data_IF_629359664903
#
_entry.id   IF_629359664903
#
_cell.length_a   1.000
_cell.length_b   1.000
_cell.length_c   1.000
_cell.angle_alpha   90.00
_cell.angle_beta   90.00
_cell.angle_gamma   90.00
#
_symmetry.space_group_name_H-M   'P 1'
#
loop_
_entity.id
_entity.type
_entity.pdbx_description
1 polymer ?
#
# COMPACT_ATOMS: atom_id res chain seq x y z
N UNK A 1 -11.70 30.15 -24.83
CA UNK A 1 -12.17 28.70 -23.91
C UNK A 1 -10.75 28.23 -24.70
N UNK A 2 -9.80 28.01 -23.50
CA UNK A 2 -8.61 26.97 -23.47
C UNK A 2 -8.71 26.58 -22.40
N UNK A 3 -8.39 25.45 -22.94
CA UNK A 3 -8.56 24.02 -22.28
C UNK A 3 -6.91 23.57 -21.61
N UNK A 4 -7.68 23.62 -20.04
CA UNK A 4 -6.43 23.73 -19.01
C UNK A 4 -6.54 22.49 -18.39
N UNK A 5 -6.16 21.24 -18.95
CA UNK A 5 -6.03 19.98 -18.14
C UNK A 5 -4.51 19.87 -18.20
N UNK A 6 -4.30 21.09 -16.93
CA UNK A 6 -2.81 20.57 -16.68
C UNK A 6 -3.41 20.15 -15.19
N UNK A 7 -2.71 18.37 -15.59
CA UNK A 7 -2.07 17.86 -14.60
C UNK A 7 -1.23 18.31 -13.49
N UNK A 8 -1.67 18.88 -12.47
CA UNK A 8 -0.51 19.30 -11.74
C UNK A 8 0.24 18.50 -11.33
N UNK A 9 1.23 18.13 -11.67
CA UNK A 9 2.52 17.02 -11.75
C UNK A 9 3.73 17.41 -10.61
N UNK A 10 3.57 18.30 -9.78
CA UNK A 10 4.22 18.99 -8.43
C UNK A 10 3.15 18.70 -7.30
N UNK A 11 3.19 17.07 -6.46
CA UNK A 11 2.82 16.90 -5.26
C UNK A 11 3.73 15.78 -5.05
N UNK A 12 4.91 16.05 -5.00
CA UNK A 12 5.90 15.09 -3.56
C UNK A 12 4.50 14.87 -2.23
N UNK A 13 3.23 14.41 -2.61
CA UNK A 13 2.26 13.91 -1.08
C UNK A 13 2.95 12.63 -1.71
N UNK A 14 3.57 11.89 -0.37
CA UNK A 14 4.03 10.67 -0.34
C UNK A 14 3.02 10.05 -0.11
N UNK A 15 2.09 9.47 -0.60
CA UNK A 15 0.87 8.83 -0.98
C UNK A 15 0.79 7.65 -0.05
N UNK A 16 -0.06 8.44 1.45
CA UNK A 16 -0.11 7.68 2.20
C UNK A 16 -1.36 6.28 2.13
N UNK A 17 -0.92 5.06 2.67
CA UNK A 17 -2.58 4.67 2.58
C UNK A 17 -3.07 3.82 4.13
N UNK A 18 -4.34 4.54 4.37
CA UNK A 18 -4.49 3.88 5.76
C UNK A 18 -5.11 2.42 5.33
N UNK A 19 -4.51 1.94 6.47
CA UNK A 19 -4.11 0.25 6.47
C UNK A 19 -6.19 -0.16 7.05
N UNK A 20 -6.47 0.94 7.74
CA UNK A 20 -8.26 0.98 7.69
C UNK A 20 -8.69 0.99 6.08
N UNK A 21 -8.94 1.71 5.80
CA UNK A 21 -9.27 1.90 4.01
C UNK A 21 -9.15 0.34 3.49
N UNK A 22 -8.01 0.35 3.44
CA UNK A 22 -7.53 -0.89 2.83
C UNK A 22 -8.13 -2.01 3.35
N UNK A 23 -8.18 -2.44 4.41
CA UNK A 23 -8.86 -3.36 5.20
C UNK A 23 -10.21 -3.61 4.71
N UNK A 24 -11.11 -2.46 4.63
CA UNK A 24 -12.21 -2.49 4.34
C UNK A 24 -12.33 -2.50 2.53
N UNK A 25 -11.56 -2.21 1.95
CA UNK A 25 -11.74 -2.09 0.66
C UNK A 25 -11.63 -3.78 0.06
N UNK A 26 -10.33 -4.71 0.73
CA UNK A 26 -9.86 -5.64 0.13
C UNK A 26 -10.69 -7.26 1.34
N UNK A 27 -10.99 -6.46 2.33
CA UNK A 27 -12.02 -7.20 3.19
C UNK A 27 -11.56 -8.44 4.14
N UNK A 28 -9.97 -8.09 4.24
CA UNK A 28 -9.19 -8.66 4.78
C UNK A 28 -8.59 -7.73 6.39
N UNK A 29 -8.80 -8.55 7.82
CA UNK A 29 -8.49 -7.59 8.59
C UNK A 29 -7.48 -7.08 8.84
N UNK A 30 -7.51 -5.84 9.81
CA UNK A 30 -6.64 -5.14 9.68
C UNK A 30 -5.49 -5.83 10.54
N UNK A 31 -5.73 -6.26 11.63
CA UNK A 31 -4.84 -7.57 12.22
C UNK A 31 -3.51 -8.05 11.36
N UNK A 32 -3.70 -8.43 10.43
CA UNK A 32 -3.79 -9.66 9.43
C UNK A 32 -3.11 -9.18 8.54
N UNK A 33 -3.40 -8.07 8.26
CA UNK A 33 -2.72 -7.11 7.52
C UNK A 33 -1.30 -6.55 8.22
N UNK A 34 -1.28 -5.79 9.22
CA UNK A 34 -0.27 -5.89 9.75
C UNK A 34 0.64 -6.63 10.62
N UNK A 35 0.30 -8.00 10.80
CA UNK A 35 1.23 -9.26 10.78
C UNK A 35 1.77 -9.57 9.80
N UNK A 36 1.13 -10.05 8.54
CA UNK A 36 1.57 -10.60 7.40
C UNK A 36 2.99 -9.39 6.66
N UNK A 37 2.24 -8.17 6.73
CA UNK A 37 3.65 -6.98 5.90
C UNK A 37 4.40 -5.99 7.15
N UNK A 38 4.11 -6.91 8.53
CA UNK A 38 5.19 -6.25 9.70
C UNK A 38 5.27 -4.89 9.24
N UNK A 39 3.81 -4.56 9.63
CA UNK A 39 3.85 -2.66 9.85
C UNK A 39 3.09 -2.29 10.99
N UNK A 40 3.72 -1.32 11.45
CA UNK A 40 3.43 -0.97 12.86
C UNK A 40 2.59 0.34 12.68
N UNK A 41 1.99 0.81 11.82
CA UNK A 41 1.33 2.27 11.47
C UNK A 41 -0.14 2.16 11.11
N UNK A 42 -0.90 3.41 11.42
CA UNK A 42 -1.91 3.44 10.79
C UNK A 42 -2.13 3.59 9.53
N UNK A 43 -1.02 4.15 8.88
CA UNK A 43 -0.66 4.62 7.82
C UNK A 43 0.49 4.09 7.43
N UNK A 44 0.80 4.03 5.99
CA UNK A 44 2.31 3.34 5.12
C UNK A 44 2.18 3.84 3.92
N UNK A 45 3.56 4.40 3.46
CA UNK A 45 3.76 5.11 2.14
C UNK A 45 3.13 3.82 1.39
N UNK A 46 2.58 4.41 -0.07
CA UNK A 46 2.05 3.51 -1.33
C UNK A 46 3.92 2.52 -1.59
N UNK A 47 4.85 3.04 -1.75
CA UNK A 47 6.76 2.62 -1.55
C UNK A 47 6.54 1.46 -0.88
N UNK A 48 6.47 1.39 0.24
CA UNK A 48 6.64 0.50 1.78
C UNK A 48 5.67 -0.59 1.35
N UNK A 49 4.55 -0.23 1.01
CA UNK A 49 3.34 -1.32 1.15
C UNK A 49 3.36 -2.14 -0.10
N UNK A 50 3.73 -1.35 -1.21
CA UNK A 50 4.34 -2.31 -2.56
C UNK A 50 5.35 -3.85 -2.41
N UNK A 51 6.45 -2.63 -1.20
CA UNK A 51 7.87 -4.13 -1.17
C UNK A 51 7.19 -5.23 0.26
N UNK A 52 6.66 -4.76 0.82
CA UNK A 52 6.02 -5.48 1.70
C UNK A 52 5.14 -6.53 1.52
N UNK A 53 4.39 -5.97 0.14
CA UNK A 53 3.29 -6.77 -0.40
C UNK A 53 4.41 -7.52 -1.47
N UNK A 54 5.05 -7.77 -2.08
CA UNK A 54 6.00 -8.19 -2.76
C UNK A 54 6.91 -9.47 -2.25
N UNK A 55 7.03 -8.93 -0.98
CA UNK A 55 7.98 -9.38 -0.23
C UNK A 55 7.63 -11.01 0.28
N UNK A 56 6.04 -10.56 0.23
CA UNK A 56 5.12 -11.25 0.97
C UNK A 56 4.47 -12.85 -0.17
N UNK A 57 4.58 -11.94 -1.20
CA UNK A 57 4.20 -12.99 -2.21
C UNK A 57 5.48 -13.93 -2.84
N UNK A 58 6.61 -13.39 -2.53
CA UNK A 58 8.04 -13.64 -2.71
C UNK A 58 8.33 -15.01 -1.77
N UNK A 59 7.85 -14.90 0.05
CA UNK A 59 7.86 -15.72 0.78
C UNK A 59 6.84 -16.65 0.63
N UNK A 60 5.97 -16.55 -0.26
CA UNK A 60 4.71 -17.41 -0.51
C UNK A 60 5.06 -18.48 -1.03
N UNK A 61 5.38 -17.94 -2.70
CA UNK A 61 5.34 -18.76 -3.37
C UNK A 61 6.99 -18.96 -3.96
N UNK A 62 8.14 -18.66 -3.17
CA UNK A 62 9.73 -18.92 -3.32
C UNK A 62 9.88 -20.04 -2.07
N UNK A 63 8.88 -19.88 -1.05
CA UNK A 63 9.41 -20.97 0.17
C UNK A 63 9.42 -22.18 0.23
N UNK A 64 9.16 -23.05 -1.28
CA UNK A 64 8.95 -24.09 -1.22
C UNK A 64 10.22 -24.54 -2.42
N UNK A 65 11.10 -23.91 -2.41
CA UNK A 65 11.90 -24.45 -3.23
C UNK A 65 13.31 -24.98 -3.04
#
# INVERSE_FOLDING_TARGET
MSTENGVDITKDTVDKVSLGELSELSGVPLDYIKSELVLDGENVDMSELREKMLGMIDATFFKEA
#
